data_IF_508121204206
#
_entry.id   IF_508121204206
#
_cell.length_a   1.000
_cell.length_b   1.000
_cell.length_c   1.000
_cell.angle_alpha   90.00
_cell.angle_beta   90.00
_cell.angle_gamma   90.00
#
_symmetry.space_group_name_H-M   'P 1'
#
loop_
_entity.id
_entity.type
_entity.pdbx_description
1 polymer ?
#
# COMPACT_ATOMS: atom_id res chain seq x y z
N UNK A 1 35.55 -24.96 7.62
CA UNK A 1 35.13 -24.59 6.21
C UNK A 1 33.62 -24.83 6.08
N UNK A 2 32.77 -23.96 6.18
CA UNK A 2 31.50 -24.19 5.34
C UNK A 2 31.23 -22.79 5.56
N UNK A 3 31.15 -21.91 3.71
CA UNK A 3 30.85 -20.76 3.18
C UNK A 3 30.29 -20.91 1.89
N UNK A 4 29.04 -21.02 1.62
CA UNK A 4 28.74 -21.44 0.43
C UNK A 4 26.99 -21.87 0.76
N UNK A 5 26.59 -20.68 0.86
CA UNK A 5 24.97 -20.74 0.13
C UNK A 5 24.79 -19.43 1.06
N UNK A 6 24.62 -18.03 0.32
CA UNK A 6 24.19 -16.48 0.91
C UNK A 6 23.01 -16.59 0.79
N UNK A 7 21.80 -17.42 1.21
CA UNK A 7 20.42 -17.26 1.47
C UNK A 7 20.04 -16.07 2.11
N UNK A 8 20.06 -14.86 1.97
CA UNK A 8 19.61 -13.70 2.96
C UNK A 8 18.72 -14.04 3.28
N UNK A 9 18.27 -13.94 4.65
CA UNK A 9 16.87 -14.31 5.00
C UNK A 9 15.81 -13.27 4.31
N UNK A 10 14.74 -13.80 3.88
CA UNK A 10 13.86 -13.13 3.59
C UNK A 10 13.60 -12.30 4.49
N UNK A 11 13.22 -11.11 4.22
CA UNK A 11 13.18 -10.17 5.10
C UNK A 11 11.26 -9.99 5.62
N UNK A 12 11.21 -10.55 6.57
CA UNK A 12 9.99 -10.53 6.52
C UNK A 12 8.99 -9.50 7.13
N UNK A 13 7.90 -9.56 6.68
CA UNK A 13 6.55 -7.98 6.52
C UNK A 13 6.80 -8.04 8.01
N UNK A 14 6.66 -6.41 7.81
CA UNK A 14 6.76 -5.67 9.22
C UNK A 14 5.74 -4.83 9.18
N UNK A 15 4.34 -5.32 9.43
CA UNK A 15 2.81 -4.62 9.46
C UNK A 15 3.19 -3.60 9.49
N UNK A 16 3.79 -3.33 11.75
CA UNK A 16 3.88 -2.81 12.76
C UNK A 16 4.33 -1.37 11.80
N UNK A 17 5.17 -1.40 10.76
CA UNK A 17 5.67 -0.15 10.18
C UNK A 17 4.85 0.65 9.83
N UNK A 18 3.26 -0.07 9.44
CA UNK A 18 2.18 1.01 8.91
C UNK A 18 1.68 2.18 9.68
N UNK A 19 1.79 1.91 11.01
CA UNK A 19 1.51 2.57 12.11
C UNK A 19 2.72 4.18 12.41
N UNK A 20 3.91 3.99 11.04
CA UNK A 20 4.89 5.26 11.05
C UNK A 20 4.00 6.45 10.37
N UNK A 21 3.11 5.71 9.07
CA UNK A 21 2.10 6.90 8.48
C UNK A 21 2.05 7.95 8.98
N UNK A 22 0.95 8.20 10.19
CA UNK A 22 0.26 9.13 10.47
C UNK A 22 1.47 10.56 11.14
N UNK A 23 2.86 9.90 11.52
CA UNK A 23 3.99 10.62 11.72
C UNK A 23 4.06 11.59 9.92
N UNK A 24 4.66 10.57 9.31
CA UNK A 24 5.03 11.37 8.35
C UNK A 24 4.04 11.94 7.38
N UNK A 25 2.55 11.93 7.29
CA UNK A 25 1.83 12.67 7.01
C UNK A 25 1.65 14.37 7.24
N UNK A 26 2.04 14.51 8.65
CA UNK A 26 2.19 15.45 9.11
C UNK A 26 3.60 15.63 8.38
N UNK A 27 4.38 15.33 8.15
CA UNK A 27 5.82 16.23 7.27
C UNK A 27 5.18 16.60 5.86
N UNK A 28 4.55 15.29 5.40
CA UNK A 28 3.82 15.89 4.15
C UNK A 28 2.83 17.07 3.97
N UNK A 29 1.55 17.34 4.47
CA UNK A 29 1.05 18.40 4.87
C UNK A 29 1.83 19.07 5.31
N UNK A 30 2.62 19.55 6.04
CA UNK A 30 3.15 21.02 6.64
C UNK A 30 4.33 21.30 5.49
N UNK A 31 4.66 20.48 4.75
CA UNK A 31 5.96 20.76 3.72
C UNK A 31 5.84 20.58 2.13
N UNK A 32 4.29 19.99 1.99
CA UNK A 32 4.33 19.51 0.83
C UNK A 32 3.33 20.00 0.42
N UNK A 33 1.62 20.49 1.75
CA UNK A 33 0.65 20.54 1.27
C UNK A 33 -0.05 19.48 1.10
N UNK A 34 0.31 18.24 0.93
CA UNK A 34 -0.17 16.73 0.56
C UNK A 34 -1.24 16.26 1.56
N UNK A 35 -2.47 16.77 1.75
CA UNK A 35 -3.15 16.15 2.99
C UNK A 35 -3.64 14.66 2.60
N UNK A 36 -4.19 13.92 3.80
CA UNK A 36 -4.55 12.51 3.75
C UNK A 36 -6.24 13.02 3.16
N UNK A 37 -6.44 11.30 2.19
CA UNK A 37 -7.45 11.04 1.40
C UNK A 37 -8.48 10.77 2.09
N UNK A 38 -8.44 10.14 3.04
CA UNK A 38 -8.99 9.09 4.29
C UNK A 38 -8.82 7.92 3.57
N UNK A 39 -8.01 7.43 2.34
CA UNK A 39 -8.43 6.36 1.42
C UNK A 39 -6.78 5.26 1.60
N UNK A 40 -7.37 4.07 1.64
CA UNK A 40 -6.20 3.35 1.17
C UNK A 40 -6.50 1.93 0.80
N UNK A 41 -5.26 1.07 -0.08
CA UNK A 41 -5.98 -0.41 -0.20
C UNK A 41 -4.89 -0.94 0.17
N UNK A 42 -4.92 -2.51 0.00
CA UNK A 42 -4.19 -3.98 -0.13
C UNK A 42 -3.90 -4.27 -1.54
N UNK A 43 -2.94 -4.60 -1.81
CA UNK A 43 -2.97 -5.43 -3.35
C UNK A 43 -2.07 -6.74 -3.22
N UNK A 44 -3.28 -7.42 -3.55
CA UNK A 44 -2.23 -9.15 -3.99
C UNK A 44 -2.79 -9.72 -4.85
N UNK A 45 -1.93 -10.91 -5.36
CA UNK A 45 -2.21 -11.45 -6.26
C UNK A 45 -2.67 -13.17 -6.28
N UNK A 46 -4.18 -13.32 -6.37
CA UNK A 46 -5.16 -14.47 -6.34
C UNK A 46 -4.59 -15.67 -6.73
N UNK A 47 -4.60 -16.29 -6.84
CA UNK A 47 -4.06 -18.13 -6.97
C UNK A 47 -4.22 -18.14 -8.28
N UNK A 48 -3.32 -18.55 -8.69
CA UNK A 48 -3.49 -19.38 -10.20
C UNK A 48 -4.75 -20.38 -10.40
N UNK A 49 -5.51 -19.91 -11.47
CA UNK A 49 -6.97 -21.08 -12.08
C UNK A 49 -8.08 -20.52 -11.09
N UNK A 50 -8.20 -19.82 -10.51
CA UNK A 50 -9.24 -19.16 -9.24
C UNK A 50 -10.23 -17.83 -10.00
N UNK A 51 -11.31 -18.38 -10.24
CA UNK A 51 -12.33 -16.97 -10.71
C UNK A 51 -12.50 -15.98 -9.73
N UNK A 52 -12.01 -14.47 -10.18
CA UNK A 52 -12.08 -13.55 -9.62
C UNK A 52 -13.23 -13.54 -8.54
N UNK A 53 -14.80 -13.67 -9.27
CA UNK A 53 -15.52 -13.92 -7.58
C UNK A 53 -15.31 -14.73 -6.65
N UNK A 54 -14.29 -15.70 -6.94
CA UNK A 54 -14.14 -16.90 -5.66
C UNK A 54 -13.67 -16.31 -5.02
N UNK A 55 -12.30 -15.52 -5.12
CA UNK A 55 -11.70 -15.27 -4.74
C UNK A 55 -12.23 -13.68 -3.64
N UNK A 56 -12.93 -13.19 -4.32
CA UNK A 56 -13.74 -11.57 -3.85
C UNK A 56 -14.77 -12.67 -2.66
N UNK A 57 -15.56 -13.56 -3.01
CA UNK A 57 -16.15 -14.26 -2.07
C UNK A 57 -15.87 -14.51 -0.83
N UNK A 58 -14.66 -15.36 -1.32
CA UNK A 58 -13.47 -15.81 0.29
C UNK A 58 -13.36 -14.94 0.85
N UNK A 59 -12.62 -13.61 0.44
CA UNK A 59 -11.58 -12.69 0.79
C UNK A 59 -12.74 -11.77 1.72
N UNK A 60 -14.27 -11.43 1.40
CA UNK A 60 -14.89 -11.26 2.31
C UNK A 60 -15.69 -11.85 3.44
N UNK A 61 -15.78 -13.00 2.98
CA UNK A 61 -16.39 -13.62 4.13
C UNK A 61 -15.24 -13.54 5.33
N UNK A 62 -13.90 -13.95 4.83
CA UNK A 62 -13.38 -13.66 5.52
C UNK A 62 -13.22 -12.77 6.78
N UNK A 63 -13.19 -11.64 6.13
CA UNK A 63 -12.83 -9.67 6.53
C UNK A 63 -14.22 -9.55 7.34
N UNK A 64 -15.78 -10.09 7.02
CA UNK A 64 -16.75 -10.36 7.72
C UNK A 64 -16.61 -10.77 9.23
N UNK A 65 -15.92 -12.19 8.82
CA UNK A 65 -16.04 -12.80 9.92
C UNK A 65 -15.24 -12.68 11.16
N UNK A 66 -13.87 -11.62 10.89
CA UNK A 66 -13.24 -11.04 11.78
C UNK A 66 -13.54 -9.53 11.98
N UNK A 67 -14.89 -9.66 12.53
CA UNK A 67 -15.37 -8.08 11.90
C UNK A 67 -14.54 -6.79 11.92
N UNK A 68 -14.14 -7.15 10.37
CA UNK A 68 -13.20 -6.27 9.63
C UNK A 68 -13.76 -4.77 9.47
N UNK A 69 -13.27 -4.17 8.81
CA UNK A 69 -13.50 -3.04 8.50
C UNK A 69 -14.74 -2.96 7.48
N UNK A 70 -15.57 -2.05 6.76
CA UNK A 70 -15.81 -2.10 5.67
C UNK A 70 -14.87 -1.80 4.41
N UNK A 71 -15.37 -2.94 3.24
CA UNK A 71 -14.34 -2.88 2.15
C UNK A 71 -14.88 -2.47 1.02
N UNK A 72 -14.05 -2.30 -0.01
CA UNK A 72 -14.45 -2.65 -1.57
C UNK A 72 -13.41 -3.28 -1.81
N UNK A 73 -13.58 -4.70 -2.73
CA UNK A 73 -12.97 -5.32 -3.69
C UNK A 73 -12.87 -5.16 -5.05
N UNK A 74 -11.82 -4.93 -5.41
CA UNK A 74 -11.87 -5.47 -7.18
C UNK A 74 -10.84 -5.46 -7.72
N UNK A 75 -10.75 -5.96 -9.14
CA UNK A 75 -9.46 -6.70 -9.59
C UNK A 75 -9.29 -5.51 -10.69
N UNK A 76 -7.86 -5.46 -11.21
CA UNK A 76 -7.53 -5.30 -12.26
C UNK A 76 -7.33 -6.05 -13.19
N UNK A 77 -6.99 -4.96 -14.49
CA UNK A 77 -6.37 -5.66 -15.75
C UNK A 77 -5.15 -6.50 -15.98
N UNK A 78 -4.29 -6.60 -14.84
CA UNK A 78 -3.18 -6.74 -14.10
C UNK A 78 -2.91 -8.49 -13.58
N UNK A 79 -4.29 -8.57 -12.91
CA UNK A 79 -4.68 -9.94 -12.56
C UNK A 79 -4.22 -9.68 -10.72
N UNK A 80 -4.21 -8.30 -10.33
CA UNK A 80 -4.19 -8.06 -9.17
C UNK A 80 -5.67 -7.82 -8.23
N UNK A 81 -6.13 -7.96 -7.09
CA UNK A 81 -7.15 -7.98 -6.19
C UNK A 81 -6.25 -6.59 -5.56
N UNK A 82 -7.47 -5.99 -5.59
CA UNK A 82 -7.20 -4.92 -4.52
C UNK A 82 -8.71 -4.77 -3.38
N UNK A 83 -8.46 -4.53 -2.25
CA UNK A 83 -9.32 -4.42 -0.97
C UNK A 83 -9.21 -3.09 -0.64
N UNK A 84 -9.98 -2.16 -1.34
CA UNK A 84 -10.07 -0.51 -0.64
C UNK A 84 -10.84 -0.11 0.81
N UNK A 85 -9.81 0.38 1.66
CA UNK A 85 -10.43 1.17 2.96
C UNK A 85 -10.54 2.29 2.53
N UNK A 86 -11.47 3.00 3.21
CA UNK A 86 -12.15 4.48 3.40
C UNK A 86 -13.23 4.50 4.42
N UNK A 87 -12.64 6.19 4.86
CA UNK A 87 -13.07 6.69 6.10
C UNK A 87 -13.55 8.23 5.61
N UNK A 88 -14.05 8.59 6.07
CA UNK A 88 -15.53 9.97 5.78
C UNK A 88 -16.09 10.30 7.53
N UNK A 89 -15.50 11.45 7.65
CA UNK A 89 -14.32 11.89 7.36
C UNK A 89 -12.99 11.88 7.09
N UNK A 90 -12.10 12.40 6.05
CA UNK A 90 -10.59 11.35 6.04
C UNK A 90 -10.31 11.18 7.90
N UNK A 91 -9.59 10.14 7.62
CA UNK A 91 -8.67 9.71 8.87
C UNK A 91 -7.35 8.86 8.80
N UNK A 92 -6.38 9.29 8.38
CA UNK A 92 -5.23 8.77 8.53
C UNK A 92 -5.31 7.06 9.07
N UNK A 93 -5.31 7.48 10.11
CA UNK A 93 -4.94 6.82 11.86
C UNK A 93 -5.98 5.25 11.41
N UNK A 94 -7.32 5.33 11.38
CA UNK A 94 -8.47 4.75 10.85
C UNK A 94 -7.87 4.25 9.38
N UNK A 95 -7.54 4.32 8.68
CA UNK A 95 -7.61 3.83 7.23
C UNK A 95 -6.18 3.31 7.42
N UNK A 96 -4.80 3.36 8.08
CA UNK A 96 -4.07 2.59 8.87
C UNK A 96 -4.03 1.11 9.95
N UNK A 97 -4.82 1.54 10.55
CA UNK A 97 -5.45 0.35 11.22
C UNK A 97 -6.22 -0.54 10.76
N UNK A 98 -7.16 -0.18 9.42
CA UNK A 98 -8.12 -0.79 8.58
C UNK A 98 -6.89 -1.51 7.91
N UNK A 99 -6.36 -1.38 7.19
CA UNK A 99 -4.92 -1.87 6.40
C UNK A 99 -4.61 -2.99 7.01
N UNK A 100 -3.78 -2.42 8.27
CA UNK A 100 -3.17 -3.47 9.34
C UNK A 100 -3.80 -4.41 9.83
N UNK A 101 -5.10 -4.23 10.10
CA UNK A 101 -6.14 -5.99 10.17
C UNK A 101 -6.41 -6.51 8.88
N UNK A 102 -6.66 -5.62 7.88
CA UNK A 102 -6.70 -6.37 6.61
C UNK A 102 -5.62 -7.36 5.97
N UNK A 103 -4.80 -6.84 6.28
CA UNK A 103 -2.98 -7.82 5.69
C UNK A 103 -3.00 -9.00 6.81
N UNK A 104 -3.34 -8.49 8.21
CA UNK A 104 -3.30 -9.26 9.56
C UNK A 104 -4.18 -10.75 9.13
N UNK A 105 -5.29 -10.46 8.38
CA UNK A 105 -6.41 -10.92 8.62
C UNK A 105 -6.04 -12.00 7.06
N UNK A 106 -5.51 -11.62 6.30
CA UNK A 106 -5.08 -12.09 4.80
C UNK A 106 -3.83 -13.04 5.15
N UNK A 107 -3.22 -12.77 5.75
CA UNK A 107 -2.07 -13.72 6.26
C UNK A 107 -2.50 -15.12 7.06
N UNK A 108 -3.04 -14.22 8.52
CA UNK A 108 -3.68 -15.68 9.04
C UNK A 108 -4.68 -16.82 7.93
N UNK A 109 -5.08 -16.27 7.27
CA UNK A 109 -6.18 -17.00 5.98
C UNK A 109 -5.01 -17.56 5.05
N UNK A 110 -3.40 -17.11 4.90
CA UNK A 110 -2.76 -17.91 4.11
C UNK A 110 -2.49 -17.36 2.87
N UNK A 111 -2.91 -15.91 3.07
CA UNK A 111 -2.58 -15.51 1.30
C UNK A 111 -1.26 -14.40 1.70
N UNK A 112 -0.05 -14.97 2.89
CA UNK A 112 0.86 -14.00 3.01
C UNK A 112 1.65 -13.82 2.05
N UNK A 113 2.18 -15.16 0.94
CA UNK A 113 2.68 -15.11 0.20
C UNK A 113 2.47 -14.16 -0.76
N UNK A 114 0.95 -14.13 -1.29
CA UNK A 114 0.18 -13.55 -2.26
C UNK A 114 0.45 -11.67 -2.00
N UNK A 115 0.85 -11.57 -1.01
CA UNK A 115 0.45 -9.98 -0.31
C UNK A 115 1.62 -9.54 -1.46
N UNK A 116 1.00 -8.37 -1.94
CA UNK A 116 2.01 -7.61 -3.00
C UNK A 116 2.55 -5.92 -2.18
N UNK A 117 1.61 -5.20 -1.75
CA UNK A 117 1.78 -3.76 -1.45
C UNK A 117 0.35 -3.44 -0.62
N UNK A 118 0.21 -2.32 0.01
CA UNK A 118 -0.66 -1.69 1.03
C UNK A 118 -0.33 -0.05 0.25
N UNK A 119 -0.81 0.73 -0.02
CA UNK A 119 -0.84 2.20 -0.13
C UNK A 119 -2.17 3.09 0.75
N UNK A 120 -1.45 4.43 0.97
CA UNK A 120 -1.99 5.54 1.81
C UNK A 120 -1.98 6.77 0.62
N UNK A 121 -3.49 7.48 0.11
CA UNK A 121 -3.22 8.38 -0.80
C UNK A 121 -3.29 9.47 -0.51
N UNK A 122 -2.72 10.48 -0.56
CA UNK A 122 -2.72 11.76 -0.61
C UNK A 122 -3.22 12.93 -2.18
N UNK A 123 -3.37 14.42 -1.42
CA UNK A 123 -3.85 14.83 -2.66
C UNK A 123 -3.39 16.80 -2.38
N UNK A 124 -2.85 17.44 -2.94
CA UNK A 124 -2.30 18.62 -2.76
C UNK A 124 -3.53 19.39 -3.62
N UNK A 125 -3.78 21.22 -2.72
CA UNK A 125 -4.49 21.56 -3.02
C UNK A 125 -5.17 21.42 -4.88
N UNK A 126 -4.45 21.54 -5.75
CA UNK A 126 -4.44 21.19 -7.47
C UNK A 126 -5.04 20.07 -7.68
N UNK A 127 -5.54 19.02 -6.74
CA UNK A 127 -6.25 17.42 -6.76
C UNK A 127 -5.10 16.43 -7.21
N UNK A 128 -3.38 16.70 -7.32
CA UNK A 128 -2.71 16.08 -7.64
C UNK A 128 -2.57 14.75 -6.58
N UNK A 129 -2.52 13.69 -6.89
CA UNK A 129 -2.85 12.55 -6.21
C UNK A 129 -1.18 11.99 -5.85
N UNK A 130 -0.91 11.52 -5.04
CA UNK A 130 0.05 10.96 -4.32
C UNK A 130 0.01 9.65 -3.58
N UNK A 131 0.45 8.39 -3.36
CA UNK A 131 0.49 7.34 -2.43
C UNK A 131 1.72 7.05 -1.86
N UNK A 132 1.40 6.81 -0.21
CA UNK A 132 2.91 6.33 0.00
C UNK A 132 2.59 4.79 0.04
N UNK A 133 3.32 4.12 -0.88
CA UNK A 133 3.36 2.60 -0.90
C UNK A 133 4.45 1.47 -0.03
N UNK A 134 3.69 0.88 1.35
CA UNK A 134 4.31 -0.67 1.74
C UNK A 134 4.64 -1.50 0.75
N UNK A 135 5.87 -2.18 0.62
CA UNK A 135 6.31 -2.86 -0.01
C UNK A 135 6.23 -4.38 1.15
N UNK A 136 4.95 -5.18 1.01
CA UNK A 136 5.02 -6.41 1.79
C UNK A 136 5.99 -7.17 2.05
N UNK A 137 6.76 -7.93 1.17
CA UNK A 137 7.74 -8.72 1.19
C UNK A 137 8.85 -7.98 1.81
N UNK A 138 9.16 -6.66 1.81
CA UNK A 138 10.18 -6.05 1.99
C UNK A 138 9.98 -5.22 3.44
N UNK A 139 8.90 -4.32 3.88
CA UNK A 139 9.12 -3.80 4.83
C UNK A 139 9.21 -2.33 4.65
N UNK A 140 9.80 -2.06 3.68
CA UNK A 140 10.21 -1.01 3.37
C UNK A 140 9.13 0.10 2.58
N UNK A 141 8.65 1.39 2.50
CA UNK A 141 8.32 2.36 1.35
C UNK A 141 8.88 2.73 0.70
N UNK A 142 7.77 3.34 -0.50
CA UNK A 142 7.97 4.38 -1.17
C UNK A 142 6.96 5.45 -1.88
N UNK A 143 7.38 6.60 -2.30
CA UNK A 143 6.37 7.34 -2.98
C UNK A 143 5.75 7.04 -4.44
N UNK A 144 4.68 7.45 -4.97
CA UNK A 144 4.32 6.89 -6.10
C UNK A 144 3.28 8.51 -6.49
N UNK A 145 3.89 9.16 -7.16
CA UNK A 145 2.83 10.66 -7.88
C UNK A 145 2.83 10.12 -9.24
N UNK A 146 1.58 9.63 -9.69
CA UNK A 146 1.14 9.78 -11.01
C UNK A 146 0.87 11.41 -12.13
N UNK A 147 1.74 11.47 -13.38
CA UNK A 147 1.47 12.72 -13.47
C UNK A 147 -0.18 13.27 -13.65
N UNK A 148 -0.81 14.50 -13.72
CA UNK A 148 -1.87 14.51 -13.65
C UNK A 148 -2.21 14.38 -15.43
N UNK A 149 -3.18 14.58 -16.13
CA UNK A 149 -3.60 13.73 -17.33
C UNK A 149 -2.67 13.51 -18.50
N UNK A 150 -1.37 12.70 -17.45
CA UNK A 150 -1.12 11.29 -18.50
C UNK A 150 -1.12 10.22 -18.16
N UNK A 151 -1.21 9.39 -19.01
CA UNK A 151 -1.53 7.65 -18.89
C UNK A 151 0.11 7.07 -18.73
N UNK A 152 0.00 6.21 -17.85
CA UNK A 152 1.63 5.59 -17.27
C UNK A 152 2.80 6.64 -17.00
N UNK A 153 2.34 8.00 -16.66
CA UNK A 153 3.49 8.86 -15.98
C UNK A 153 3.82 9.44 -14.86
N UNK A 154 4.86 8.77 -14.48
CA UNK A 154 5.33 9.32 -12.64
C UNK A 154 6.12 11.07 -12.77
N UNK A 155 5.82 10.96 -12.00
CA UNK A 155 6.41 12.99 -11.89
C UNK A 155 7.47 12.14 -10.74
N UNK A 156 8.70 11.76 -11.03
CA UNK A 156 9.87 11.27 -10.20
C UNK A 156 10.62 12.32 -9.51
N UNK A 157 10.26 13.95 -9.98
CA UNK A 157 10.83 14.87 -9.32
C UNK A 157 10.16 15.01 -7.78
N UNK A 158 8.59 15.01 -7.95
CA UNK A 158 8.06 15.29 -6.86
C UNK A 158 7.80 13.44 -5.92
N UNK A 159 8.61 12.51 -6.31
CA UNK A 159 8.46 11.19 -5.53
C UNK A 159 9.74 11.25 -4.81
N UNK A 160 11.18 11.82 -5.58
CA UNK A 160 12.48 11.80 -4.98
C UNK A 160 11.94 12.80 -4.00
N UNK A 161 11.34 13.99 -3.79
CA UNK A 161 11.14 15.11 -3.03
C UNK A 161 10.42 14.42 -1.78
N UNK A 162 9.53 13.92 -1.88
CA UNK A 162 8.60 12.99 -0.81
C UNK A 162 9.37 12.08 -0.04
N UNK A 163 10.22 11.59 -1.21
CA UNK A 163 11.04 10.23 -0.08
C UNK A 163 12.13 10.98 0.86
N UNK A 164 12.74 12.00 0.38
CA UNK A 164 13.73 12.72 1.08
C UNK A 164 12.84 13.61 2.37
N UNK A 165 11.78 13.97 2.49
CA UNK A 165 10.95 14.82 3.50
C UNK A 165 10.68 13.93 4.65
N UNK A 166 10.13 12.09 4.41
CA UNK A 166 9.90 11.17 4.62
C UNK A 166 10.89 9.90 5.32
N UNK A 167 12.08 10.05 4.91
CA UNK A 167 13.26 9.44 4.84
C UNK A 167 13.64 9.13 6.44
N UNK A 168 13.60 9.63 7.53
CA UNK A 168 13.64 9.80 8.78
C UNK A 168 12.37 8.95 9.31
N UNK A 169 11.41 9.02 9.40
CA UNK A 169 10.17 8.77 9.68
C UNK A 169 9.55 7.17 9.08
N UNK A 170 9.93 7.14 8.19
CA UNK A 170 9.83 5.66 7.03
C UNK A 170 10.65 5.30 6.79
N UNK A 171 10.74 3.30 7.17
CA UNK A 171 11.57 2.74 6.20
C UNK A 171 11.25 2.78 5.03
N UNK A 172 12.57 3.60 4.40
CA UNK A 172 12.46 4.18 2.70
C UNK A 172 13.17 3.20 1.63
N UNK A 173 12.31 2.32 0.51
CA UNK A 173 13.31 1.49 -0.05
C UNK A 173 14.27 2.11 -1.38
N UNK A 174 15.35 1.97 -0.81
CA UNK A 174 16.46 2.29 -1.19
C UNK A 174 16.51 1.82 -3.09
N UNK A 175 15.93 0.58 -3.10
CA UNK A 175 16.37 0.13 -4.61
C UNK A 175 14.92 0.84 -5.26
N UNK A 176 15.34 1.31 -6.11
CA UNK A 176 14.50 2.29 -7.30
C UNK A 176 14.08 1.73 -8.00
N UNK A 177 14.32 0.43 -8.71
CA UNK A 177 13.81 -0.40 -9.12
C UNK A 177 12.88 -1.03 -8.85
N UNK A 178 12.39 -1.17 -7.40
CA UNK A 178 11.32 -1.92 -6.62
C UNK A 178 10.31 -0.72 -6.79
N UNK A 179 10.25 0.36 -7.20
CA UNK A 179 9.10 1.23 -7.08
C UNK A 179 8.10 0.85 -8.28
N UNK A 180 7.64 -0.32 -8.03
CA UNK A 180 6.61 -0.43 -8.84
C UNK A 180 5.45 0.74 -9.12
N UNK A 181 5.43 0.70 -10.60
CA UNK A 181 3.67 1.49 -10.66
C UNK A 181 2.76 0.85 -10.31
N UNK A 182 1.75 1.55 -9.62
CA UNK A 182 0.33 1.32 -9.14
C UNK A 182 -0.56 2.11 -10.03
N UNK A 183 -0.76 1.92 -10.98
CA UNK A 183 -1.51 2.51 -12.19
C UNK A 183 -3.07 1.92 -11.87
N UNK A 184 -4.18 3.22 -11.82
CA UNK A 184 -5.32 2.65 -11.35
C UNK A 184 -5.51 2.00 -10.17
N UNK A 185 -4.66 1.71 -9.03
CA UNK A 185 -4.61 1.55 -7.86
C UNK A 185 -6.03 2.01 -6.67
N UNK A 186 -7.07 1.35 -6.91
CA UNK A 186 -7.76 2.12 -5.51
C UNK A 186 -7.69 2.87 -4.86
N UNK A 187 -8.58 3.87 -5.00
CA UNK A 187 -7.74 5.09 -3.86
C UNK A 187 -7.32 5.76 -3.97
N UNK A 188 -6.00 5.64 -5.13
CA UNK A 188 -5.09 6.63 -5.77
C UNK A 188 -5.92 8.08 -6.69
#
# INVERSE_FOLDING_TARGET
MDSVLGRRKPVQPNLDALFSLPSAAITLQVDLDMIPTGRGSVAFRAPEGRAFADVQADVQALLDADAGPPIEITGDEYGFTWILVKTEPADLSSVVTDLHAVNSTLVAAGFGPQLLCSLVSFHDPDHRALALVYLFKRGTFYPFAPEPGAAERRDNVMEMKVRDKVLHELPMESDVSRWFAVWGAPGL
#
